data_IF_282316644661
#
_entry.id   IF_282316644661
#
_cell.length_a   1.000
_cell.length_b   1.000
_cell.length_c   1.000
_cell.angle_alpha   90.00
_cell.angle_beta   90.00
_cell.angle_gamma   90.00
#
_symmetry.space_group_name_H-M   'P 1'
#
loop_
_entity.id
_entity.type
_entity.pdbx_description
1 polymer ?
#
# COMPACT_ATOMS: atom_id res chain seq x y z
N UNK A 1 -5.11 15.85 -10.91
CA UNK A 1 -4.08 15.39 -10.52
C UNK A 1 -4.26 13.46 -9.93
N UNK A 2 -3.58 12.87 -10.50
CA UNK A 2 -3.79 11.19 -10.31
C UNK A 2 -2.89 10.63 -9.20
N UNK A 3 -3.48 10.56 -8.13
CA UNK A 3 -3.14 9.61 -6.69
C UNK A 3 -3.17 8.08 -6.36
N UNK A 4 -2.02 7.76 -6.25
CA UNK A 4 -1.91 6.30 -5.78
C UNK A 4 -2.27 6.56 -4.69
N UNK A 5 -3.08 5.36 -3.88
CA UNK A 5 -2.33 5.40 -2.63
C UNK A 5 -2.31 4.05 -2.24
N UNK A 6 -1.14 3.77 -0.85
CA UNK A 6 -0.89 2.40 -0.79
C UNK A 6 -1.37 2.23 0.38
N UNK A 7 -2.06 1.58 0.68
CA UNK A 7 -2.45 0.67 1.78
C UNK A 7 -1.66 -0.32 2.70
N UNK A 8 -1.62 -0.39 4.26
CA UNK A 8 -0.94 -1.33 4.90
C UNK A 8 -2.09 -1.52 5.53
N UNK A 9 -1.87 -3.29 5.21
CA UNK A 9 -2.86 -3.50 6.76
C UNK A 9 -2.50 -4.19 7.59
N UNK A 10 -2.38 -3.25 8.91
CA UNK A 10 -1.62 -4.27 10.09
C UNK A 10 -2.50 -4.65 10.85
N UNK A 11 -2.21 -5.91 11.90
CA UNK A 11 -3.07 -7.00 12.92
C UNK A 11 -3.89 -7.64 12.23
N UNK A 12 -4.85 -8.60 12.63
CA UNK A 12 -5.40 -10.26 12.32
C UNK A 12 -6.72 -9.60 12.48
N UNK A 13 -7.88 -9.96 11.11
CA UNK A 13 -8.74 -9.09 10.77
C UNK A 13 -9.59 -8.56 11.80
N UNK A 14 -10.15 -8.82 12.93
CA UNK A 14 -10.50 -8.28 13.74
C UNK A 14 -10.65 -6.91 14.47
N UNK A 15 -8.67 -6.68 14.26
CA UNK A 15 -8.14 -4.87 14.95
C UNK A 15 -7.23 -4.92 13.41
N UNK A 16 -7.81 -5.04 12.33
CA UNK A 16 -7.08 -4.49 11.18
C UNK A 16 -6.98 -2.63 11.62
N UNK A 17 -5.63 -2.14 11.37
CA UNK A 17 -5.20 -0.88 11.24
C UNK A 17 -4.93 -0.79 9.75
N UNK A 18 -5.34 -0.07 9.06
CA UNK A 18 -4.89 0.61 7.83
C UNK A 18 -3.86 1.81 7.74
N UNK A 19 -2.78 1.73 7.20
CA UNK A 19 -1.61 2.82 7.12
C UNK A 19 -2.24 3.01 5.95
N UNK A 20 -2.30 4.64 5.37
CA UNK A 20 -2.14 4.86 3.92
C UNK A 20 -1.30 5.80 3.55
N UNK A 21 -0.65 5.85 2.56
CA UNK A 21 0.74 6.24 2.05
C UNK A 21 -0.04 6.93 0.74
N UNK A 22 0.12 7.87 0.85
CA UNK A 22 -0.55 8.82 -0.79
C UNK A 22 0.78 8.76 -1.50
N UNK A 23 1.14 8.83 -2.95
CA UNK A 23 1.90 9.07 -3.73
C UNK A 23 0.98 9.85 -4.64
N UNK A 24 2.07 11.72 -4.60
CA UNK A 24 1.33 12.17 -5.63
C UNK A 24 1.96 12.42 -6.84
N UNK A 25 1.37 13.12 -7.55
CA UNK A 25 2.39 12.96 -9.08
C UNK A 25 2.59 11.72 -10.14
N UNK A 26 1.72 10.55 -9.73
CA UNK A 26 1.73 9.45 -10.94
C UNK A 26 1.03 9.93 -12.23
N UNK A 27 2.54 10.16 -13.07
CA UNK A 27 2.37 10.61 -14.24
C UNK A 27 1.55 9.95 -15.34
N UNK A 28 2.28 8.34 -15.24
CA UNK A 28 1.16 7.12 -15.91
C UNK A 28 0.41 6.10 -14.95
N UNK A 29 -0.74 5.72 -15.58
CA UNK A 29 -0.77 4.41 -14.90
C UNK A 29 -0.14 2.87 -15.54
N UNK A 30 0.87 2.91 -14.47
CA UNK A 30 1.65 1.82 -14.57
C UNK A 30 0.47 0.40 -14.79
N UNK A 31 0.59 -0.77 -15.61
CA UNK A 31 -0.14 -1.97 -15.63
C UNK A 31 0.19 -2.45 -14.39
N UNK A 32 -1.44 -2.83 -13.89
CA UNK A 32 -1.54 -3.90 -12.48
C UNK A 32 -0.45 -4.49 -11.96
N UNK A 33 0.88 -5.58 -12.97
CA UNK A 33 2.08 -5.90 -12.49
C UNK A 33 3.00 -5.26 -12.56
N UNK A 34 3.23 -3.75 -12.95
CA UNK A 34 4.44 -3.07 -12.29
C UNK A 34 3.94 -2.71 -11.13
N UNK A 35 2.17 -2.47 -10.97
CA UNK A 35 2.44 -2.10 -9.54
C UNK A 35 2.70 -3.39 -8.21
N UNK A 36 2.03 -4.21 -8.71
CA UNK A 36 2.35 -5.59 -7.61
C UNK A 36 3.95 -5.98 -8.04
N UNK A 37 4.81 -5.60 -8.58
CA UNK A 37 6.38 -5.75 -9.07
C UNK A 37 6.84 -4.55 -7.68
N UNK A 38 6.26 -3.47 -7.62
CA UNK A 38 6.61 -2.06 -6.99
C UNK A 38 6.44 -2.62 -5.46
N UNK A 39 5.02 -2.59 -5.08
CA UNK A 39 5.03 -3.22 -4.02
C UNK A 39 5.34 -4.05 -3.15
N UNK A 40 5.97 -5.19 -3.94
CA UNK A 40 6.81 -6.44 -3.28
C UNK A 40 7.88 -5.63 -3.34
N UNK A 41 8.78 -5.33 -3.86
CA UNK A 41 10.29 -4.27 -3.44
C UNK A 41 9.56 -3.62 -2.25
N UNK A 42 8.61 -2.74 -1.98
CA UNK A 42 8.38 -2.12 -0.98
C UNK A 42 8.52 -2.66 -0.10
N UNK A 43 7.76 -3.79 0.08
CA UNK A 43 7.62 -4.39 1.29
C UNK A 43 8.79 -5.66 1.36
N UNK A 44 10.07 -5.47 0.95
CA UNK A 44 10.89 -6.27 0.91
C UNK A 44 11.87 -5.31 1.87
N UNK A 45 11.41 -3.80 2.39
CA UNK A 45 12.26 -3.12 2.81
C UNK A 45 12.03 -2.67 4.08
N UNK A 46 10.85 -3.80 4.41
CA UNK A 46 10.79 -3.62 5.77
C UNK A 46 10.53 -2.72 6.83
N UNK A 47 9.97 -1.28 6.64
CA UNK A 47 10.31 -0.04 7.12
C UNK A 47 9.11 0.55 7.33
N UNK A 48 8.09 0.19 7.75
CA UNK A 48 7.00 0.96 7.96
C UNK A 48 6.69 1.30 9.44
N UNK A 49 6.64 2.74 9.98
CA UNK A 49 6.93 2.80 11.51
C UNK A 49 5.69 3.69 11.68
N UNK A 50 5.42 4.08 12.73
CA UNK A 50 4.40 4.81 13.08
C UNK A 50 4.95 5.98 13.33
N UNK A 51 4.28 7.63 13.50
CA UNK A 51 4.63 8.45 13.93
C UNK A 51 5.15 8.51 15.41
N UNK A 52 5.25 7.55 16.18
CA UNK A 52 6.50 7.72 17.44
C UNK A 52 7.68 6.58 17.25
N UNK A 53 7.78 6.17 15.89
CA UNK A 53 8.89 5.53 14.92
C UNK A 53 8.63 4.07 15.66
N UNK A 54 7.98 3.65 15.78
CA UNK A 54 7.37 2.03 16.42
C UNK A 54 7.66 1.28 14.87
N UNK A 55 8.29 0.32 14.75
CA UNK A 55 8.33 -0.24 13.77
C UNK A 55 7.01 -1.24 13.31
N UNK A 56 6.07 -0.92 12.63
CA UNK A 56 4.96 -1.87 12.13
C UNK A 56 5.46 -2.66 11.70
N UNK A 57 6.59 -2.84 10.37
CA UNK A 57 6.41 -3.94 9.22
C UNK A 57 5.97 -5.43 9.93
N UNK A 58 6.73 -5.78 11.11
CA UNK A 58 6.42 -7.32 11.71
C UNK A 58 4.66 -7.72 11.61
N UNK A 59 4.20 -6.29 12.06
CA UNK A 59 2.55 -6.76 12.05
C UNK A 59 1.37 -6.05 10.66
N UNK A 60 2.30 -6.04 9.20
CA UNK A 60 1.72 -6.43 8.34
C UNK A 60 1.28 -7.60 7.75
N UNK A 61 -0.23 -7.44 7.95
CA UNK A 61 -0.57 -8.85 7.07
C UNK A 61 -0.81 -8.66 5.73
N UNK A 62 -1.13 -7.94 4.86
CA UNK A 62 -1.31 -7.41 3.85
C UNK A 62 -0.89 -5.72 2.69
N UNK A 63 -0.69 -5.66 1.92
CA UNK A 63 -0.23 -4.67 1.09
C UNK A 63 -1.05 -4.32 0.02
N UNK A 64 -1.86 -3.37 -0.03
CA UNK A 64 -2.80 -3.04 -1.51
C UNK A 64 -2.38 -1.52 -2.29
N UNK A 65 -2.80 -1.59 -3.29
CA UNK A 65 -2.33 -0.04 -3.98
C UNK A 65 -3.75 0.45 -4.60
N UNK A 66 -4.35 1.50 -4.69
CA UNK A 66 -5.67 2.34 -5.37
C UNK A 66 -5.28 3.23 -6.20
N UNK A 67 -5.67 3.23 -7.27
CA UNK A 67 -5.52 4.65 -8.41
C UNK A 67 -7.09 5.21 -7.47
N UNK A 68 -6.68 6.69 -7.43
CA UNK A 68 -7.87 7.53 -6.94
C UNK A 68 -7.99 8.21 -7.95
N UNK A 69 -8.85 7.14 -9.25
CA UNK A 69 -9.63 7.66 -10.55
C UNK A 69 -10.98 7.76 -10.42
N UNK A 70 -11.57 8.57 -10.83
CA UNK A 70 -13.46 8.63 -10.28
C UNK A 70 -13.64 7.12 -11.21
N UNK A 71 -13.67 6.44 -11.62
CA UNK A 71 -14.18 4.81 -11.86
C UNK A 71 -12.86 3.85 -10.79
N UNK A 72 -13.83 3.56 -10.36
CA UNK A 72 -13.45 2.12 -8.87
C UNK A 72 -12.22 1.36 -9.90
N UNK A 73 -11.26 1.68 -10.07
CA UNK A 73 -10.24 0.73 -10.03
C UNK A 73 -9.98 -0.49 -8.90
N UNK A 74 -10.05 -1.88 -9.45
CA UNK A 74 -9.85 -2.50 -8.90
C UNK A 74 -8.61 -2.42 -7.95
N UNK A 75 -8.48 -2.51 -6.40
CA UNK A 75 -7.36 -2.42 -5.59
C UNK A 75 -6.23 -3.80 -6.16
N UNK A 76 -5.45 -3.08 -6.51
CA UNK A 76 -4.05 -4.29 -6.27
C UNK A 76 -3.64 -4.78 -5.00
N UNK A 77 -3.73 -5.96 -4.92
CA UNK A 77 -3.34 -6.61 -3.62
C UNK A 77 -2.50 -7.73 -3.68
N UNK A 78 -1.47 -8.02 -2.67
CA UNK A 78 -0.81 -8.85 -1.54
C UNK A 78 -0.86 -8.96 -0.45
N UNK A 79 -0.78 -10.53 -0.03
CA UNK A 79 -0.40 -10.83 1.45
C UNK A 79 1.21 -11.05 1.48
N UNK A 80 1.51 -10.41 2.55
CA UNK A 80 3.17 -10.28 2.89
C UNK A 80 3.76 -11.57 3.86
#
# INVERSE_FOLDING_TARGET
MQYLNIHFTIGPDNAKKIVTWKLKNVTAHPAPEKVKEALRMLAKCQWITDSKGVMLWPDVTQVSAEYISTQASEPVKFEV
#
